data_IF_430842545711
#
_entry.id   IF_430842545711
#
_cell.length_a   1.000
_cell.length_b   1.000
_cell.length_c   1.000
_cell.angle_alpha   90.00
_cell.angle_beta   90.00
_cell.angle_gamma   90.00
#
_symmetry.space_group_name_H-M   'P 1'
#
loop_
_entity.id
_entity.type
_entity.pdbx_description
1 polymer ?
#
# COMPACT_ATOMS: atom_id res chain seq x y z
N UNK A 1 25.88 8.26 14.10
CA UNK A 1 24.23 8.21 14.49
C UNK A 1 23.16 9.02 13.23
N UNK A 2 22.93 8.33 12.32
CA UNK A 2 21.41 8.86 11.73
C UNK A 2 20.44 8.04 12.07
N UNK A 3 19.38 8.40 12.57
CA UNK A 3 17.98 7.66 12.88
C UNK A 3 17.34 7.70 11.68
N UNK A 4 17.51 6.21 11.55
CA UNK A 4 16.18 5.20 10.38
C UNK A 4 15.40 5.15 11.25
N UNK A 5 14.89 6.14 11.81
CA UNK A 5 13.55 5.95 12.60
C UNK A 5 12.27 6.57 12.07
N UNK A 6 11.13 5.67 12.15
CA UNK A 6 9.69 5.84 12.01
C UNK A 6 9.40 5.48 10.18
N UNK A 7 10.05 4.36 9.39
CA UNK A 7 9.12 3.57 8.84
C UNK A 7 9.78 2.29 9.13
N UNK A 8 8.08 1.23 9.06
CA UNK A 8 8.49 0.33 9.23
C UNK A 8 8.88 -0.74 7.74
N UNK A 9 10.22 -1.14 8.57
CA UNK A 9 10.94 -1.83 7.48
C UNK A 9 10.19 -2.91 6.45
N UNK A 10 9.05 -2.21 5.73
CA UNK A 10 8.37 -2.63 4.38
C UNK A 10 9.09 -3.87 3.92
N UNK A 11 8.83 -5.35 3.64
CA UNK A 11 9.92 -5.62 2.79
C UNK A 11 9.99 -5.70 0.98
N UNK A 12 9.81 -4.30 0.85
CA UNK A 12 9.97 -3.91 -0.28
C UNK A 12 9.97 -2.15 -0.73
N UNK A 13 10.51 -2.09 -1.36
CA UNK A 13 10.92 -0.70 -1.69
C UNK A 13 9.75 0.13 -1.94
N UNK A 14 10.15 1.17 -1.26
CA UNK A 14 8.38 2.35 -1.52
C UNK A 14 8.46 2.31 -3.02
N UNK A 15 6.98 1.85 -3.60
CA UNK A 15 6.63 1.76 -5.14
C UNK A 15 6.28 3.11 -5.67
N UNK A 16 6.37 3.67 -6.96
CA UNK A 16 5.96 4.69 -7.89
C UNK A 16 4.83 5.23 -7.34
N UNK A 17 3.57 4.67 -7.23
CA UNK A 17 2.94 4.93 -6.67
C UNK A 17 2.60 5.65 -5.38
N UNK A 18 3.65 5.19 -4.22
CA UNK A 18 3.84 5.63 -2.62
C UNK A 18 4.21 7.12 -2.74
N UNK A 19 5.68 7.06 -3.61
CA UNK A 19 5.92 8.05 -3.84
C UNK A 19 5.84 9.21 -4.62
N UNK A 20 4.91 8.76 -5.38
CA UNK A 20 3.60 9.71 -5.51
C UNK A 20 2.87 10.30 -5.28
N UNK A 21 2.24 9.61 -4.08
CA UNK A 21 1.71 10.32 -2.86
C UNK A 21 2.62 11.26 -1.63
N UNK A 22 3.43 10.99 -2.01
CA UNK A 22 4.45 11.32 -0.67
C UNK A 22 4.57 12.67 -0.97
N UNK A 23 4.89 13.01 -2.65
CA UNK A 23 5.15 14.08 -3.32
C UNK A 23 3.40 15.18 -3.84
N UNK A 24 2.63 14.61 -3.15
CA UNK A 24 1.20 15.41 -3.39
C UNK A 24 1.23 16.62 -1.94
N UNK A 25 0.87 17.91 -2.25
CA UNK A 25 0.47 18.25 -1.25
C UNK A 25 -0.45 17.99 -0.04
N UNK A 26 -0.64 18.48 1.00
CA UNK A 26 -1.65 17.76 1.61
C UNK A 26 -3.21 17.67 1.36
N UNK A 27 -3.52 19.44 0.68
CA UNK A 27 -4.33 20.42 0.03
C UNK A 27 -5.43 19.03 -1.03
N UNK A 28 -4.39 18.51 -1.50
CA UNK A 28 -4.39 17.85 -2.88
C UNK A 28 -4.83 16.33 -2.33
N UNK A 29 -4.32 16.14 -1.64
CA UNK A 29 -4.61 14.38 -1.09
C UNK A 29 -5.88 14.80 -0.65
N UNK A 30 -6.44 15.69 0.70
CA UNK A 30 -7.69 16.19 0.93
C UNK A 30 -9.11 16.00 0.29
N UNK A 31 -8.27 16.89 -0.93
CA UNK A 31 -9.56 16.83 -1.79
C UNK A 31 -9.81 16.07 -3.18
N UNK A 32 -9.02 14.89 -3.28
CA UNK A 32 -9.30 13.53 -4.09
C UNK A 32 -10.02 13.32 -4.03
N UNK A 33 -11.38 13.06 -5.00
CA UNK A 33 -11.64 12.27 -5.25
C UNK A 33 -12.05 10.97 -4.62
N UNK A 34 -13.12 10.68 -4.34
CA UNK A 34 -13.07 9.21 -3.66
C UNK A 34 -13.03 7.90 -4.65
N UNK A 35 -13.33 7.93 -5.52
CA UNK A 35 -12.71 6.68 -6.94
C UNK A 35 -11.68 7.08 -6.90
N UNK A 36 -10.68 7.75 -7.35
CA UNK A 36 -9.34 8.21 -7.37
C UNK A 36 -8.21 7.52 -6.09
N UNK A 37 -9.00 7.98 -5.35
CA UNK A 37 -8.31 7.63 -4.12
C UNK A 37 -8.31 6.09 -3.91
N UNK A 38 -9.44 5.33 -4.31
CA UNK A 38 -9.50 3.98 -4.23
C UNK A 38 -8.77 3.70 -5.07
N UNK A 39 -8.74 3.85 -6.31
CA UNK A 39 -7.68 3.54 -7.42
C UNK A 39 -6.38 3.90 -7.50
N UNK A 40 -5.58 4.33 -7.11
CA UNK A 40 -4.40 4.72 -6.65
C UNK A 40 -3.90 3.79 -4.80
N UNK A 41 -4.87 3.48 -4.54
CA UNK A 41 -4.47 2.72 -3.34
C UNK A 41 -4.73 1.34 -4.03
N UNK A 42 -5.44 0.57 -4.61
CA UNK A 42 -5.47 -0.77 -5.85
C UNK A 42 -4.11 -0.71 -6.15
N UNK A 43 -3.86 0.23 -6.69
CA UNK A 43 -2.21 0.25 -7.85
C UNK A 43 -1.22 -0.08 -6.73
N UNK A 44 -1.05 0.73 -5.76
CA UNK A 44 -0.37 0.40 -4.86
C UNK A 44 0.12 -0.94 -4.20
N UNK A 45 -1.38 -1.91 -3.71
CA UNK A 45 -1.24 -2.61 -3.30
C UNK A 45 -0.99 -3.76 -4.48
N UNK A 46 -1.17 -3.76 -5.77
CA UNK A 46 -0.86 -4.75 -6.99
C UNK A 46 0.51 -4.32 -7.02
N UNK A 47 1.40 -3.52 -6.95
CA UNK A 47 2.74 -3.01 -7.27
C UNK A 47 3.05 -3.84 -6.25
N UNK A 48 2.94 -3.65 -4.50
CA UNK A 48 3.87 -4.63 -3.43
C UNK A 48 3.59 -6.21 -4.11
N UNK A 49 2.02 -6.47 -4.51
CA UNK A 49 1.71 -8.04 -4.54
C UNK A 49 2.81 -8.55 -5.89
N UNK A 50 3.27 -7.82 -6.50
CA UNK A 50 3.79 -8.49 -7.45
C UNK A 50 5.35 -8.29 -7.02
N UNK A 51 5.71 -7.58 -6.29
CA UNK A 51 7.12 -7.29 -5.82
C UNK A 51 7.09 -8.58 -4.50
N UNK A 52 6.02 -8.87 -3.91
CA UNK A 52 6.02 -9.95 -3.01
C UNK A 52 6.78 -10.92 -3.85
N UNK A 53 5.80 -11.46 -4.82
CA UNK A 53 5.22 -12.56 -5.56
C UNK A 53 7.40 -13.17 -6.54
N UNK A 54 8.07 -11.44 -6.72
CA UNK A 54 9.47 -11.80 -7.17
C UNK A 54 10.07 -12.20 -6.11
N UNK A 55 10.40 -11.73 -4.44
CA UNK A 55 10.99 -11.93 -3.62
C UNK A 55 10.81 -12.63 -2.51
N UNK A 56 9.65 -13.04 -2.24
CA UNK A 56 9.48 -13.68 -1.08
C UNK A 56 8.92 -14.78 -1.24
N UNK A 57 7.96 -15.20 -1.80
CA UNK A 57 7.57 -16.66 -2.54
C UNK A 57 6.27 -16.44 -2.58
N UNK A 58 5.82 -17.82 -2.50
CA UNK A 58 4.47 -18.29 -3.54
C UNK A 58 3.35 -18.72 -2.14
N UNK A 59 3.22 -17.72 -1.22
CA UNK A 59 2.45 -17.78 -0.11
C UNK A 59 1.19 -16.31 0.06
N UNK A 60 0.01 -17.17 -0.85
CA UNK A 60 -0.95 -15.99 -1.03
C UNK A 60 -1.53 -15.37 0.92
N UNK A 61 -1.39 -15.60 1.63
CA UNK A 61 -2.24 -15.43 2.77
C UNK A 61 -0.95 -14.31 3.58
N UNK A 62 0.22 -15.11 3.39
CA UNK A 62 0.74 -13.87 3.98
C UNK A 62 1.29 -12.71 3.13
N UNK A 63 0.86 -12.94 1.45
CA UNK A 63 1.43 -11.49 1.14
C UNK A 63 -0.10 -10.72 1.49
N UNK A 64 -1.31 -11.09 1.70
CA UNK A 64 -2.09 -10.51 1.72
C UNK A 64 -1.98 -10.02 3.37
N UNK A 65 -1.33 -10.63 4.42
CA UNK A 65 -0.78 -10.06 5.61
C UNK A 65 0.00 -9.09 5.41
N UNK A 66 1.09 -9.02 4.69
CA UNK A 66 2.14 -7.91 4.73
C UNK A 66 1.70 -6.71 4.09
N UNK A 67 0.65 -7.04 3.13
CA UNK A 67 0.57 -5.78 2.08
C UNK A 67 -0.42 -5.34 3.27
N UNK A 68 -1.38 -5.70 3.75
CA UNK A 68 -2.60 -5.14 4.38
C UNK A 68 -1.83 -3.81 5.67
N UNK A 69 -0.24 -4.72 5.99
CA UNK A 69 -0.37 -4.24 7.38
C UNK A 69 1.14 -2.93 6.34
N UNK A 70 1.39 -3.24 5.40
CA UNK A 70 2.09 -1.62 4.49
C UNK A 70 1.26 -0.63 4.52
N UNK A 71 -0.09 -0.82 3.66
CA UNK A 71 -1.10 -0.07 3.38
C UNK A 71 -1.30 0.79 4.56
N UNK A 72 -2.15 0.29 5.88
CA UNK A 72 -2.45 0.77 7.11
C UNK A 72 -1.19 1.69 7.61
N UNK A 73 0.13 1.04 7.43
CA UNK A 73 1.37 1.95 8.36
C UNK A 73 1.16 3.15 6.62
N UNK A 74 1.51 2.92 5.57
CA UNK A 74 1.51 4.09 5.07
C UNK A 74 0.07 5.12 5.32
N UNK A 75 -1.25 4.57 5.19
CA UNK A 75 -1.85 5.58 5.34
C UNK A 75 -1.99 6.35 6.40
N UNK A 76 -1.70 5.55 8.18
CA UNK A 76 -1.66 6.58 9.06
C UNK A 76 -0.48 7.61 9.01
N UNK A 77 0.86 7.49 8.06
CA UNK A 77 2.28 8.10 8.29
C UNK A 77 1.32 9.78 6.95
N UNK A 78 0.68 9.43 5.92
CA UNK A 78 0.22 10.31 5.23
C UNK A 78 -1.08 11.29 5.65
N UNK A 79 -2.31 10.76 6.87
CA UNK A 79 -3.02 11.29 7.43
C UNK A 79 -4.29 11.67 5.95
N UNK A 80 -4.74 12.07 7.13
CA UNK A 80 -6.12 13.02 6.34
C UNK A 80 -7.36 12.42 5.68
N UNK A 81 -7.78 12.47 5.14
CA UNK A 81 -9.13 11.73 4.01
C UNK A 81 -8.54 10.75 3.32
N UNK A 82 -7.09 10.56 2.69
CA UNK A 82 -6.54 9.93 1.64
C UNK A 82 -6.04 8.73 2.72
N UNK A 83 -5.24 8.95 3.91
CA UNK A 83 -5.14 7.91 4.92
C UNK A 83 -5.87 7.42 5.71
N UNK A 84 -6.62 7.83 5.92
CA UNK A 84 -8.12 6.86 6.39
C UNK A 84 -8.53 6.17 5.23
N UNK A 85 -8.88 6.28 4.41
CA UNK A 85 -9.29 6.00 3.20
C UNK A 85 -8.43 4.61 3.08
N UNK A 86 -7.22 4.68 2.81
CA UNK A 86 -5.49 3.71 2.63
C UNK A 86 -5.69 2.50 3.49
N UNK A 87 -6.24 3.18 4.93
CA UNK A 87 -6.17 2.58 6.25
C UNK A 87 -7.11 1.48 5.91
N UNK A 88 -8.80 1.79 5.44
CA UNK A 88 -10.11 1.27 6.11
C UNK A 88 -10.43 0.40 4.83
N UNK A 89 -9.16 0.38 3.95
CA UNK A 89 -9.25 -0.48 2.79
C UNK A 89 -8.48 -1.10 2.63
N UNK A 90 -7.05 -1.37 2.79
CA UNK A 90 -5.77 -1.98 3.56
C UNK A 90 -6.24 -3.69 3.02
N UNK A 91 -6.87 -4.13 3.88
CA UNK A 91 -7.34 -5.57 4.28
C UNK A 91 -7.81 -6.23 2.58
N UNK A 92 -8.72 -5.51 1.63
CA UNK A 92 -9.97 -5.80 0.47
C UNK A 92 -8.95 -5.37 -0.29
N UNK A 93 -7.77 -4.39 -0.49
CA UNK A 93 -6.99 -4.30 -1.35
C UNK A 93 -6.05 -4.77 -1.61
N UNK A 94 -5.28 -5.36 -0.17
CA UNK A 94 -4.52 -6.10 -0.39
C UNK A 94 -4.56 -7.90 -1.05
N UNK A 95 -5.97 -8.66 -0.21
CA UNK A 95 -6.83 -9.55 -0.55
C UNK A 95 -7.16 -9.54 -2.17
N UNK A 96 -7.49 -8.83 -3.14
CA UNK A 96 -7.53 -8.35 -4.45
C UNK A 96 -6.45 -8.86 -4.77
N UNK A 97 -5.14 -7.69 -4.68
CA UNK A 97 -3.64 -7.39 -4.74
C UNK A 97 -2.94 -8.74 -5.40
N UNK A 98 -3.09 -9.77 -4.00
CA UNK A 98 -2.45 -10.80 -3.95
C UNK A 98 -3.39 -12.34 -4.65
N UNK A 99 -4.52 -12.05 -4.88
CA UNK A 99 -5.14 -12.59 -5.81
C UNK A 99 -4.84 -12.62 -7.16
N UNK A 100 -4.85 -11.79 -7.63
CA UNK A 100 -4.05 -11.23 -9.34
C UNK A 100 -3.06 -11.73 -9.37
N UNK A 101 -2.34 -12.05 -8.28
CA UNK A 101 -0.59 -12.58 -8.39
C UNK A 101 -0.55 -13.89 -7.96
N UNK A 102 -1.51 -14.51 -7.15
CA UNK A 102 -1.67 -15.85 -7.06
C UNK A 102 -3.00 -16.77 -7.10
N UNK A 103 -3.61 -16.92 -8.93
CA UNK A 103 -4.98 -16.78 -8.85
C UNK A 103 -5.10 -18.80 -8.47
N UNK A 104 -3.99 -19.52 -7.98
CA UNK A 104 -4.42 -20.84 -7.45
C UNK A 104 -3.68 -21.19 -5.99
N UNK A 105 -3.64 -20.32 -5.55
CA UNK A 105 -2.97 -20.18 -3.57
C UNK A 105 -4.43 -20.42 -2.83
#
# INVERSE_FOLDING_TARGET
MNEDQDTPDLPFKKTDAISWLEQQGFDQRESMDPYEMKEKIQIAADSMARAYLDKKGTDREKCEMVIASALSEMGASLGGNFGATMVGMSEKAAQRACLIVFPEG
#
